data_IF_573662277426
#
_entry.id   IF_573662277426
#
_cell.length_a   1.000
_cell.length_b   1.000
_cell.length_c   1.000
_cell.angle_alpha   90.00
_cell.angle_beta   90.00
_cell.angle_gamma   90.00
#
_symmetry.space_group_name_H-M   'P 1'
#
loop_
_entity.id
_entity.type
_entity.pdbx_description
1 polymer ?
#
# COMPACT_ATOMS: atom_id res chain seq x y z
N UNK A 1 42.33 -47.70 -64.45
CA UNK A 1 43.26 -46.85 -63.55
C UNK A 1 42.83 -45.87 -63.67
N UNK A 2 41.81 -45.10 -63.15
CA UNK A 2 41.26 -43.82 -63.11
C UNK A 2 40.60 -43.80 -62.22
N UNK A 3 41.00 -43.07 -61.19
CA UNK A 3 40.72 -41.58 -60.32
C UNK A 3 40.14 -40.92 -61.08
N UNK A 4 38.22 -40.22 -59.93
CA UNK A 4 38.88 -39.64 -58.43
C UNK A 4 37.19 -39.04 -58.36
N UNK A 5 36.77 -38.66 -57.55
CA UNK A 5 35.92 -37.82 -56.75
C UNK A 5 34.47 -38.55 -55.88
N UNK A 6 34.88 -38.12 -54.62
CA UNK A 6 33.70 -38.38 -53.61
C UNK A 6 33.64 -36.62 -53.70
N UNK A 7 32.08 -36.39 -54.01
CA UNK A 7 31.27 -35.08 -53.49
C UNK A 7 31.07 -35.15 -52.04
N UNK A 8 31.11 -34.24 -51.14
CA UNK A 8 31.15 -33.93 -49.90
C UNK A 8 29.77 -33.07 -50.31
N UNK A 9 28.50 -33.33 -49.85
CA UNK A 9 27.48 -32.75 -49.45
C UNK A 9 27.48 -32.02 -48.56
N UNK A 10 27.63 -30.19 -48.14
CA UNK A 10 27.76 -29.61 -47.26
C UNK A 10 25.97 -29.17 -47.22
N UNK A 11 25.15 -29.53 -46.12
CA UNK A 11 23.99 -29.01 -45.71
C UNK A 11 24.57 -27.97 -44.83
N UNK A 12 23.55 -26.91 -45.72
CA UNK A 12 23.56 -25.28 -45.26
C UNK A 12 22.18 -25.33 -44.80
N UNK A 13 22.61 -25.34 -43.16
CA UNK A 13 21.67 -25.47 -42.03
C UNK A 13 20.99 -23.43 -42.09
N UNK A 14 19.71 -23.02 -42.65
CA UNK A 14 19.31 -22.25 -42.24
C UNK A 14 18.54 -21.99 -41.01
N UNK A 15 19.36 -20.97 -40.56
CA UNK A 15 18.99 -20.30 -39.06
C UNK A 15 18.04 -19.41 -39.32
N UNK A 16 17.48 -20.04 -38.99
CA UNK A 16 16.05 -18.69 -38.67
C UNK A 16 15.58 -18.25 -37.57
N UNK A 17 16.78 -17.17 -37.24
CA UNK A 17 16.52 -16.04 -36.08
C UNK A 17 15.39 -15.85 -36.60
N UNK A 18 13.98 -16.16 -35.56
CA UNK A 18 12.88 -15.49 -35.41
C UNK A 18 13.01 -14.18 -34.10
N UNK A 19 13.06 -12.95 -34.87
CA UNK A 19 13.43 -11.96 -34.25
C UNK A 19 11.80 -12.06 -33.18
N UNK A 20 12.13 -11.75 -32.21
CA UNK A 20 10.28 -11.48 -30.91
C UNK A 20 10.69 -10.16 -31.39
N UNK A 21 9.23 -10.22 -31.84
CA UNK A 21 8.83 -8.84 -31.84
C UNK A 21 7.73 -8.98 -30.91
N UNK A 22 8.17 -7.88 -29.97
CA UNK A 22 6.75 -7.48 -28.36
C UNK A 22 5.85 -7.14 -29.41
N UNK A 23 4.82 -7.52 -28.95
CA UNK A 23 3.47 -7.14 -29.28
C UNK A 23 3.60 -5.65 -28.31
N UNK A 24 4.24 -4.34 -28.97
CA UNK A 24 3.30 -2.99 -28.51
C UNK A 24 2.31 -3.01 -28.31
N UNK A 25 1.51 -3.39 -27.23
CA UNK A 25 0.14 -2.54 -27.17
C UNK A 25 -0.10 -1.18 -27.13
N UNK A 26 -0.86 -0.93 -28.03
CA UNK A 26 -1.26 0.55 -29.21
C UNK A 26 -1.88 1.00 -27.77
N UNK A 27 -1.66 1.94 -26.83
CA UNK A 27 -1.94 2.26 -25.48
C UNK A 27 -2.49 4.32 -26.29
N UNK A 28 -3.14 4.63 -25.91
CA UNK A 28 -3.61 6.21 -25.79
C UNK A 28 -2.77 6.81 -25.86
N UNK A 29 -2.59 8.32 -26.94
CA UNK A 29 -1.60 9.14 -26.81
C UNK A 29 -1.17 9.64 -25.66
N UNK A 30 -2.17 9.71 -24.54
CA UNK A 30 -1.34 10.05 -23.26
C UNK A 30 -0.37 9.09 -22.68
N UNK A 31 -1.03 7.87 -22.36
CA UNK A 31 -0.10 6.60 -22.22
C UNK A 31 1.23 6.14 -22.62
N UNK A 32 1.32 6.33 -23.86
CA UNK A 32 2.37 6.13 -24.57
C UNK A 32 3.21 7.47 -24.43
N UNK A 33 2.91 8.63 -24.37
CA UNK A 33 4.03 9.82 -24.17
C UNK A 33 4.17 9.59 -21.92
N UNK A 34 3.46 9.33 -21.30
CA UNK A 34 4.28 9.09 -20.08
C UNK A 34 5.02 7.87 -20.37
N UNK A 35 4.62 6.63 -20.73
CA UNK A 35 5.77 5.57 -21.01
C UNK A 35 7.13 5.97 -21.55
N UNK A 36 7.29 6.94 -22.66
CA UNK A 36 8.20 8.12 -22.85
C UNK A 36 8.87 8.62 -21.64
N UNK A 37 8.16 9.18 -21.44
CA UNK A 37 8.83 9.96 -19.92
C UNK A 37 9.37 9.27 -19.21
N UNK A 38 8.89 7.98 -18.61
CA UNK A 38 9.73 7.16 -17.85
C UNK A 38 10.82 6.65 -18.34
N UNK A 39 10.92 6.09 -19.38
CA UNK A 39 11.92 5.61 -20.16
C UNK A 39 12.95 6.26 -20.21
N UNK A 40 12.51 7.87 -20.41
CA UNK A 40 13.84 8.71 -21.07
C UNK A 40 13.88 9.43 -19.79
N UNK A 41 14.00 8.90 -18.58
CA UNK A 41 14.31 9.20 -17.37
C UNK A 41 13.85 10.56 -16.60
N UNK A 42 13.11 11.29 -17.33
CA UNK A 42 11.82 12.25 -16.85
C UNK A 42 11.15 12.05 -15.30
N UNK A 43 10.62 10.86 -14.85
CA UNK A 43 10.12 10.36 -14.39
C UNK A 43 10.80 9.07 -13.48
N UNK A 44 12.19 10.02 -12.73
CA UNK A 44 13.36 8.74 -12.70
C UNK A 44 12.81 7.92 -11.05
N UNK A 45 13.33 6.54 -11.32
CA UNK A 45 13.08 5.55 -10.08
C UNK A 45 11.60 5.14 -10.33
N UNK A 46 10.71 4.92 -11.38
CA UNK A 46 9.78 4.21 -11.56
C UNK A 46 10.38 2.90 -11.48
N UNK A 47 9.41 1.70 -10.63
CA UNK A 47 10.05 0.27 -11.51
C UNK A 47 8.65 -0.29 -11.59
N UNK A 48 7.42 0.33 -11.29
CA UNK A 48 6.31 -0.41 -12.02
C UNK A 48 5.28 0.66 -12.01
N UNK A 49 4.04 0.66 -13.16
CA UNK A 49 2.70 1.44 -13.29
C UNK A 49 1.72 0.28 -13.70
N UNK A 50 0.83 0.05 -12.88
CA UNK A 50 -0.03 -0.57 -13.12
C UNK A 50 -1.76 -0.09 -13.59
N UNK A 51 -2.28 -0.04 -14.33
CA UNK A 51 -3.77 0.88 -14.57
C UNK A 51 -4.58 -0.16 -15.11
N UNK A 52 -6.01 -0.33 -13.79
CA UNK A 52 -7.31 -0.90 -14.14
C UNK A 52 -8.24 0.09 -14.40
N UNK A 53 -9.25 -0.11 -15.19
CA UNK A 53 -10.48 0.70 -15.40
C UNK A 53 -11.70 -0.67 -15.53
N UNK A 54 -12.69 -0.06 -14.60
CA UNK A 54 -13.87 -1.07 -15.11
C UNK A 54 -13.41 -2.63 -15.11
N UNK A 55 -12.94 -2.71 -13.74
CA UNK A 55 -12.01 -4.24 -13.31
C UNK A 55 -11.32 -4.90 -14.40
N UNK A 56 -11.12 -4.13 -15.44
CA UNK A 56 -9.72 -4.79 -16.30
C UNK A 56 -8.64 -4.08 -16.24
N UNK A 57 -7.27 -4.81 -16.36
CA UNK A 57 -6.19 -4.42 -16.65
C UNK A 57 -5.89 -3.98 -17.96
N UNK A 58 -5.70 -2.61 -18.04
CA UNK A 58 -5.78 -1.85 -19.39
C UNK A 58 -4.11 -1.55 -19.42
N UNK A 59 -3.23 -1.11 -18.68
CA UNK A 59 -1.82 -0.70 -18.86
C UNK A 59 -1.12 -1.65 -17.63
N UNK A 60 0.12 -1.56 -17.99
CA UNK A 60 1.09 -3.03 -17.34
C UNK A 60 2.26 -2.83 -17.67
N UNK A 61 2.86 -1.90 -17.08
CA UNK A 61 4.52 -1.69 -17.24
C UNK A 61 5.63 -2.12 -15.91
N UNK A 62 6.74 -2.13 -16.48
CA UNK A 62 7.39 -2.51 -15.87
C UNK A 62 8.78 -1.77 -15.65
N UNK A 63 9.73 -1.22 -15.18
CA UNK A 63 11.03 -0.14 -15.28
C UNK A 63 12.36 -0.78 -14.85
N UNK A 64 13.42 0.09 -15.11
CA UNK A 64 14.63 0.13 -14.24
C UNK A 64 14.80 -1.42 -13.71
N UNK A 65 14.56 -1.92 -14.32
CA UNK A 65 15.28 -3.65 -14.02
C UNK A 65 14.03 -4.27 -13.32
N UNK A 66 12.98 -3.91 -12.94
CA UNK A 66 11.86 -4.94 -12.46
C UNK A 66 11.01 -5.79 -13.11
N UNK A 67 10.11 -6.40 -12.87
CA UNK A 67 9.61 -7.05 -14.13
C UNK A 67 8.10 -7.73 -12.95
N UNK A 68 7.28 -8.53 -13.82
CA UNK A 68 6.07 -8.68 -13.15
C UNK A 68 6.20 -9.72 -11.73
N UNK A 69 7.24 -10.74 -11.59
CA UNK A 69 7.32 -11.44 -10.83
C UNK A 69 8.22 -10.49 -9.37
N UNK A 70 9.06 -9.43 -9.77
CA UNK A 70 9.76 -8.46 -9.01
C UNK A 70 8.75 -7.94 -7.60
N UNK A 71 9.45 -8.62 -6.57
CA UNK A 71 8.58 -8.32 -5.41
C UNK A 71 8.92 -6.58 -4.45
N UNK A 72 8.14 -5.96 -4.58
CA UNK A 72 8.49 -4.57 -4.03
C UNK A 72 8.01 -4.18 -2.57
N UNK A 73 9.11 -3.82 -1.87
CA UNK A 73 8.60 -3.38 -0.53
C UNK A 73 7.37 -2.43 -0.37
N UNK A 74 6.23 -2.57 0.11
CA UNK A 74 5.25 -1.70 0.40
C UNK A 74 5.84 -0.57 0.58
N UNK A 75 6.54 -0.73 1.84
CA UNK A 75 6.66 0.61 3.11
C UNK A 75 5.41 0.99 3.65
N UNK A 76 5.19 1.97 4.36
CA UNK A 76 3.69 2.24 4.94
C UNK A 76 2.38 1.89 4.41
N UNK A 77 2.53 1.73 2.82
CA UNK A 77 1.56 1.51 1.82
C UNK A 77 0.51 0.58 2.54
N UNK A 78 1.58 -0.65 3.38
CA UNK A 78 1.32 -1.94 4.08
C UNK A 78 0.00 -1.77 5.34
N UNK A 79 0.38 -0.85 5.66
CA UNK A 79 -0.52 0.40 6.60
C UNK A 79 -2.29 0.06 6.45
N UNK A 80 -2.74 0.32 4.94
CA UNK A 80 -3.93 0.09 4.43
C UNK A 80 -4.34 -1.30 4.79
N UNK A 81 -3.59 -2.26 4.46
CA UNK A 81 -3.44 -3.72 4.46
C UNK A 81 -3.69 -3.95 5.52
N UNK A 82 -3.15 -4.00 6.54
CA UNK A 82 -3.33 -3.88 8.46
C UNK A 82 -4.96 -3.34 8.70
N UNK A 83 -5.60 -2.27 7.68
CA UNK A 83 -6.85 -1.90 7.88
C UNK A 83 -8.02 -2.90 7.58
N UNK A 84 -7.34 -3.36 6.72
CA UNK A 84 -8.69 -4.58 5.74
C UNK A 84 -8.42 -5.38 6.96
N UNK A 85 -7.58 -6.24 7.19
CA UNK A 85 -7.16 -7.23 8.19
C UNK A 85 -7.93 -7.23 9.72
N UNK A 86 -8.19 -6.11 10.14
CA UNK A 86 -8.59 -5.75 11.54
C UNK A 86 -10.62 -5.89 10.92
N UNK A 87 -10.65 -5.16 9.81
CA UNK A 87 -11.96 -5.29 9.08
C UNK A 87 -12.30 -6.48 8.92
N UNK A 88 -11.86 -7.62 8.51
CA UNK A 88 -11.93 -8.97 8.62
C UNK A 88 -12.39 -9.24 9.78
N UNK A 89 -11.20 -9.35 10.56
CA UNK A 89 -11.47 -9.58 11.61
C UNK A 89 -13.32 -9.29 12.40
N UNK A 90 -13.25 -7.93 12.32
CA UNK A 90 -14.54 -7.35 12.86
C UNK A 90 -15.44 -7.93 12.12
N UNK A 91 -15.62 -8.24 10.82
CA UNK A 91 -17.12 -9.01 10.12
C UNK A 91 -16.89 -10.67 10.78
N UNK A 92 -15.60 -10.54 11.10
CA UNK A 92 -15.97 -12.39 11.32
C UNK A 92 -16.23 -12.64 12.98
N UNK A 93 -16.22 -11.29 13.93
CA UNK A 93 -16.76 -11.62 14.92
C UNK A 93 -15.22 -12.26 15.88
N UNK A 94 -14.27 -11.92 15.36
CA UNK A 94 -13.06 -12.07 16.27
C UNK A 94 -12.92 -11.02 17.08
N UNK A 95 -13.16 -9.34 16.71
CA UNK A 95 -13.23 -8.22 17.13
C UNK A 95 -14.74 -7.45 17.19
N UNK A 96 -15.10 -7.72 18.54
CA UNK A 96 -16.70 -7.28 18.85
C UNK A 96 -16.83 -5.47 18.37
N UNK A 97 -15.97 -4.89 18.08
CA UNK A 97 -16.27 -3.79 17.61
C UNK A 97 -14.64 -2.67 17.65
N UNK A 98 -14.37 -1.78 17.25
CA UNK A 98 -13.62 -0.70 17.11
C UNK A 98 -13.43 0.21 18.30
N UNK A 99 -13.99 0.02 19.22
CA UNK A 99 -14.33 0.64 20.33
C UNK A 99 -13.50 -0.57 21.59
N UNK A 100 -13.55 -1.50 21.16
CA UNK A 100 -13.32 -2.42 22.53
C UNK A 100 -11.78 -1.47 23.27
N UNK A 101 -11.88 -1.95 24.35
CA UNK A 101 -10.25 -1.36 24.70
C UNK A 101 -8.99 -2.40 24.47
N UNK A 102 -7.76 -1.33 24.37
CA UNK A 102 -6.74 -2.16 23.72
C UNK A 102 -6.14 -3.46 25.24
N UNK A 103 -6.18 -2.94 26.23
CA UNK A 103 -6.17 -3.88 27.12
C UNK A 103 -6.79 -5.22 28.03
N UNK A 104 -7.91 -5.32 27.21
CA UNK A 104 -9.03 -6.32 26.86
C UNK A 104 -8.32 -7.64 25.99
N UNK A 105 -7.68 -7.33 25.18
CA UNK A 105 -6.44 -8.07 24.80
C UNK A 105 -5.29 -8.93 24.76
N UNK A 106 -4.63 -8.16 26.01
CA UNK A 106 -3.45 -7.79 26.56
C UNK A 106 -3.35 -8.23 28.32
N UNK A 107 -4.05 -9.02 29.17
CA UNK A 107 -4.24 -9.28 30.19
C UNK A 107 -2.98 -9.38 31.16
N UNK A 108 -1.91 -9.72 30.58
CA UNK A 108 -0.34 -10.12 30.79
C UNK A 108 0.14 -8.58 31.11
N UNK A 109 -0.43 -7.59 30.68
CA UNK A 109 0.18 -6.24 30.57
C UNK A 109 -0.75 -5.22 31.52
N UNK A 110 -0.81 -5.26 32.78
CA UNK A 110 -1.76 -5.30 33.73
C UNK A 110 -1.82 -3.27 33.44
N UNK A 111 -0.67 -2.84 33.65
CA UNK A 111 0.08 -1.44 33.28
C UNK A 111 -1.18 -0.58 32.47
N UNK A 112 -1.44 -1.55 31.72
CA UNK A 112 -2.51 -0.82 30.67
C UNK A 112 -3.78 -0.47 30.56
N UNK A 113 -4.15 -1.22 31.87
CA UNK A 113 -5.66 -1.16 32.49
C UNK A 113 -5.69 0.25 33.72
N UNK A 114 -4.52 -0.03 34.03
CA UNK A 114 -4.04 0.47 35.17
C UNK A 114 -3.58 2.24 35.33
N UNK A 115 -3.02 2.45 34.24
CA UNK A 115 -2.54 3.82 33.75
C UNK A 115 -3.51 4.67 33.08
N UNK A 116 -3.72 6.12 33.53
CA UNK A 116 -4.93 7.12 33.47
C UNK A 116 -5.07 6.96 32.05
N UNK A 117 -4.43 6.96 31.16
CA UNK A 117 -4.32 7.25 29.18
C UNK A 117 -4.31 6.38 28.88
N UNK A 118 -3.33 4.96 29.19
CA UNK A 118 -3.65 3.34 28.36
C UNK A 118 -5.22 2.94 28.37
N UNK A 119 -5.96 3.04 29.85
CA UNK A 119 -6.57 2.08 29.77
C UNK A 119 -8.07 3.02 29.21
N UNK A 120 -7.92 4.46 28.57
CA UNK A 120 -8.80 4.91 27.64
C UNK A 120 -8.40 4.46 26.28
N UNK A 121 -7.59 3.73 25.59
CA UNK A 121 -7.10 3.21 23.94
C UNK A 121 -7.92 2.08 23.50
N UNK A 122 -8.53 2.84 22.41
CA UNK A 122 -9.12 1.40 21.54
C UNK A 122 -8.53 1.22 19.89
N UNK A 123 -9.05 0.03 19.75
CA UNK A 123 -8.67 -0.45 18.06
C UNK A 123 -9.12 1.47 17.57
N UNK A 124 -9.59 1.66 17.54
CA UNK A 124 -10.18 3.50 16.61
C UNK A 124 -9.31 3.96 16.85
N UNK A 125 -9.01 3.89 18.14
CA UNK A 125 -7.72 5.49 18.44
C UNK A 125 -6.00 4.62 17.29
N UNK A 126 -6.12 3.17 17.52
CA UNK A 126 -4.67 3.06 16.58
C UNK A 126 -5.06 2.79 15.30
N UNK A 127 -6.20 3.14 14.53
CA UNK A 127 -6.30 3.32 13.23
C UNK A 127 -6.53 4.52 12.76
N UNK A 128 -6.61 5.30 13.35
CA UNK A 128 -6.66 6.86 13.35
C UNK A 128 -5.82 7.62 13.67
N UNK A 129 -4.32 6.92 13.94
CA UNK A 129 -3.01 7.43 14.28
C UNK A 129 -3.44 8.52 15.32
N UNK A 130 -4.36 8.28 16.30
CA UNK A 130 -4.87 8.92 17.37
C UNK A 130 -4.53 8.41 18.97
N UNK A 131 -3.41 7.32 19.16
CA UNK A 131 -3.02 6.61 20.27
C UNK A 131 -2.75 7.85 21.35
N UNK A 132 -2.08 8.65 21.09
CA UNK A 132 -1.61 9.85 21.78
C UNK A 132 0.08 9.59 22.63
N UNK A 133 0.44 7.69 22.07
CA UNK A 133 1.70 7.44 22.78
C UNK A 133 2.88 8.68 22.42
N UNK A 134 3.57 8.80 23.25
CA UNK A 134 5.04 10.14 22.58
C UNK A 134 5.70 9.31 21.64
N UNK A 135 4.97 9.16 19.98
CA UNK A 135 6.05 8.51 19.44
C UNK A 135 5.25 9.02 18.02
N UNK A 136 5.89 10.08 17.23
CA UNK A 136 5.33 10.79 15.97
C UNK A 136 6.67 10.67 14.96
N UNK A 137 6.53 10.12 14.39
CA UNK A 137 7.34 9.68 13.31
C UNK A 137 7.40 10.66 11.63
N UNK A 138 5.97 12.03 12.04
CA UNK A 138 6.29 13.09 11.27
C UNK A 138 6.66 14.21 11.55
N UNK A 139 6.63 15.39 10.93
CA UNK A 139 7.36 16.52 11.35
C UNK A 139 9.22 16.53 12.24
N UNK A 140 9.76 15.50 11.54
CA UNK A 140 11.44 15.40 12.67
C UNK A 140 11.00 15.67 13.82
N UNK A 141 10.13 14.90 14.66
CA UNK A 141 9.75 14.35 16.11
C UNK A 141 10.73 13.15 16.15
N UNK A 142 10.17 12.67 17.59
CA UNK A 142 10.27 11.67 18.39
C UNK A 142 9.93 9.97 17.32
N UNK A 143 11.09 9.44 16.50
CA UNK A 143 11.17 7.96 15.66
C UNK A 143 11.04 6.88 16.62
N UNK A 144 10.47 6.06 16.68
CA UNK A 144 10.27 5.23 17.14
C UNK A 144 10.29 3.25 16.91
N UNK A 145 10.31 3.90 15.44
CA UNK A 145 9.98 2.60 14.30
C UNK A 145 11.49 1.80 14.04
N UNK A 146 12.61 2.82 14.63
CA UNK A 146 14.28 2.48 14.40
C UNK A 146 14.31 1.74 16.03
N UNK A 147 14.11 2.38 17.03
CA UNK A 147 14.46 2.00 18.10
C UNK A 147 13.57 0.83 18.49
N UNK A 148 12.00 0.61 17.45
CA UNK A 148 11.11 -0.57 17.93
C UNK A 148 12.24 -1.80 17.28
N UNK A 149 12.63 -1.68 16.30
CA UNK A 149 13.28 -2.72 15.50
C UNK A 149 14.56 -2.94 16.16
N UNK A 150 15.14 -2.54 16.89
CA UNK A 150 16.42 -3.13 17.61
C UNK A 150 15.66 -4.11 19.25
N UNK A 151 14.32 -3.93 19.30
CA UNK A 151 14.34 -4.79 20.45
C UNK A 151 13.06 -6.28 19.88
N UNK A 152 13.52 -7.18 20.88
CA UNK A 152 13.18 -8.75 20.43
C UNK A 152 11.45 -8.79 20.18
N UNK A 153 10.73 -7.90 20.88
CA UNK A 153 9.45 -8.16 20.59
C UNK A 153 8.64 -6.85 20.30
N UNK A 154 8.08 -6.32 19.14
CA UNK A 154 7.93 -4.96 18.83
C UNK A 154 6.11 -4.33 18.90
N UNK A 155 5.84 -5.80 19.65
CA UNK A 155 4.46 -5.41 20.19
C UNK A 155 4.47 -4.74 21.70
N UNK A 156 5.59 -5.73 22.72
CA UNK A 156 5.87 -5.35 23.84
C UNK A 156 6.50 -3.70 23.74
N UNK A 157 7.56 -3.30 23.06
CA UNK A 157 8.11 -2.51 23.18
C UNK A 157 6.83 -1.08 22.50
N UNK A 158 5.68 -1.52 21.75
CA UNK A 158 5.04 -0.59 21.12
C UNK A 158 3.93 -0.09 22.66
N UNK A 159 3.61 -1.26 23.48
CA UNK A 159 2.63 -1.19 24.38
C UNK A 159 3.19 -0.41 25.28
N UNK A 160 4.09 -0.47 25.45
CA UNK A 160 5.15 0.21 26.66
C UNK A 160 5.54 1.28 26.55
N UNK A 161 5.25 1.96 25.51
CA UNK A 161 5.97 3.38 25.05
C UNK A 161 4.92 4.32 26.33
N UNK A 162 5.68 5.71 26.55
CA UNK A 162 5.04 6.09 27.17
C UNK A 162 3.85 7.30 26.77
N UNK A 163 2.95 7.69 27.40
CA UNK A 163 1.84 9.00 26.56
C UNK A 163 2.25 10.03 26.80
N UNK A 164 1.86 10.79 25.59
CA UNK A 164 2.20 12.04 25.54
C UNK A 164 0.51 12.79 25.48
N UNK A 165 -0.32 12.08 25.04
CA UNK A 165 -1.60 12.82 24.73
C UNK A 165 -2.89 11.41 25.05
N UNK A 166 -3.77 12.42 25.77
CA UNK A 166 -4.68 11.47 25.80
C UNK A 166 -5.37 10.83 24.32
N UNK A 167 -5.61 9.41 23.82
CA UNK A 167 -6.11 9.03 23.10
C UNK A 167 -7.82 9.98 22.49
N UNK A 168 -7.44 9.61 20.88
CA UNK A 168 -8.35 10.88 20.37
C UNK A 168 -8.03 11.74 19.93
N UNK A 169 -7.28 12.73 20.85
CA UNK A 169 -7.73 14.23 20.69
C UNK A 169 -6.17 14.59 19.38
N UNK A 170 -5.12 14.18 19.22
CA UNK A 170 -4.34 14.69 18.42
C UNK A 170 -3.95 13.33 17.41
N UNK A 171 -3.54 14.19 15.74
CA UNK A 171 -3.71 12.80 14.81
C UNK A 171 -1.82 13.16 15.26
N UNK A 172 -0.99 12.06 15.18
CA UNK A 172 0.19 11.44 15.34
C UNK A 172 0.55 10.45 14.70
N UNK A 173 1.51 10.61 13.41
CA UNK A 173 1.43 9.12 12.17
C UNK A 173 2.34 8.29 13.27
N UNK A 174 2.54 7.23 13.31
CA UNK A 174 3.01 6.38 13.87
C UNK A 174 3.34 4.65 13.74
N UNK A 175 4.30 4.00 13.65
CA UNK A 175 4.35 2.69 13.20
C UNK A 175 4.09 1.72 13.98
N UNK A 176 4.38 2.38 15.66
CA UNK A 176 3.77 1.37 16.75
C UNK A 176 2.26 1.33 16.92
N UNK A 177 1.36 2.09 15.93
CA UNK A 177 -0.11 1.92 16.54
C UNK A 177 -0.04 0.95 15.79
N UNK A 178 -0.11 0.72 14.39
CA UNK A 178 -0.19 -0.84 13.57
C UNK A 178 0.41 -2.14 14.43
N UNK A 179 1.77 -1.99 14.68
CA UNK A 179 2.25 -2.84 15.13
C UNK A 179 1.73 -3.35 16.42
N UNK A 180 0.84 -2.47 17.60
CA UNK A 180 -0.21 -3.22 18.28
C UNK A 180 -1.56 -4.08 17.37
N UNK A 181 -2.25 -3.43 16.48
CA UNK A 181 -2.86 -4.29 15.91
C UNK A 181 -2.11 -5.53 15.31
N UNK A 182 -1.03 -5.78 15.39
CA UNK A 182 -0.71 -7.13 14.80
C UNK A 182 -1.11 -7.98 16.15
N UNK A 183 -0.55 -7.80 17.51
CA UNK A 183 -0.79 -7.89 18.95
C UNK A 183 -2.42 -8.49 19.13
N UNK A 184 -3.02 -7.12 18.51
CA UNK A 184 -4.46 -7.54 18.56
C UNK A 184 -5.55 -8.67 17.34
N UNK A 185 -4.59 -8.71 16.48
CA UNK A 185 -5.17 -9.68 15.54
C UNK A 185 -4.49 -10.94 16.32
N UNK A 186 -3.74 -11.47 16.73
CA UNK A 186 -2.87 -12.40 17.08
C UNK A 186 -3.70 -12.73 18.43
N UNK A 187 -3.73 -12.08 18.93
CA UNK A 187 -4.84 -12.46 20.60
C UNK A 187 -6.39 -13.07 19.82
N UNK A 188 -6.74 -11.99 19.23
CA UNK A 188 -8.16 -12.16 19.14
C UNK A 188 -8.74 -13.43 18.15
N UNK A 189 -7.74 -13.41 17.10
CA UNK A 189 -8.02 -14.56 16.05
C UNK A 189 -7.39 -15.76 16.67
N UNK A 190 -6.18 -16.01 17.43
CA UNK A 190 -5.74 -17.42 18.14
C UNK A 190 -4.81 -17.67 17.49
N UNK A 191 -4.56 -17.15 15.98
CA UNK A 191 -3.45 -17.44 14.70
C UNK A 191 -2.59 -16.79 14.52
N UNK A 192 -1.43 -17.04 13.82
CA UNK A 192 -0.17 -15.96 13.17
C UNK A 192 -1.42 -15.04 12.66
N UNK A 193 -0.62 -13.82 12.45
CA UNK A 193 -1.59 -12.51 11.53
C UNK A 193 -0.67 -13.04 10.24
N UNK A 194 0.08 -14.21 9.75
CA UNK A 194 0.33 -14.53 8.62
C UNK A 194 -1.01 -15.50 8.26
N UNK A 195 -0.95 -16.10 9.30
CA UNK A 195 -1.96 -17.29 8.74
C UNK A 195 -3.70 -16.71 8.65
N UNK A 196 -3.74 -16.05 9.45
CA UNK A 196 -5.20 -15.05 9.59
C UNK A 196 -4.83 -14.35 8.04
N UNK A 197 -3.97 -13.65 7.89
CA UNK A 197 -4.29 -12.58 6.13
C UNK A 197 -3.75 -13.58 5.44
N UNK A 198 -3.55 -15.34 5.50
CA UNK A 198 -3.40 -15.90 4.12
C UNK A 198 -4.70 -16.31 4.11
N UNK A 199 -5.15 -16.97 4.96
CA UNK A 199 -6.64 -17.23 5.03
C UNK A 199 -7.40 -16.53 4.33
N UNK A 200 -8.00 -15.61 5.12
CA UNK A 200 -9.17 -14.70 4.74
C UNK A 200 -8.70 -13.53 4.06
N UNK A 201 -7.51 -13.52 3.47
CA UNK A 201 -6.90 -12.12 2.71
C UNK A 201 -6.71 -12.30 1.19
N UNK A 202 -5.16 -13.10 1.69
CA UNK A 202 -4.37 -13.45 0.34
C UNK A 202 -5.09 -14.31 -0.54
N UNK A 203 -5.90 -15.59 0.26
CA UNK A 203 -5.78 -16.97 -0.28
C UNK A 203 -7.32 -16.65 -1.57
N UNK A 204 -8.06 -15.85 -0.87
CA UNK A 204 -9.23 -15.08 -1.59
C UNK A 204 -9.04 -14.12 -2.56
N UNK A 205 -7.67 -13.68 -2.79
CA UNK A 205 -7.29 -12.63 -3.68
C UNK A 205 -6.30 -13.34 -4.41
N UNK A 206 -6.21 -14.54 -4.41
CA UNK A 206 -5.10 -15.77 -4.82
C UNK A 206 -3.86 -14.75 -4.82
N UNK A 207 -3.49 -14.27 -3.94
CA UNK A 207 -2.29 -13.45 -3.91
C UNK A 207 -0.87 -14.61 -2.91
N UNK A 208 -0.02 -15.26 -3.59
CA UNK A 208 0.98 -16.19 -3.07
C UNK A 208 2.28 -15.92 -3.02
N UNK A 209 3.10 -14.88 -3.58
CA UNK A 209 4.31 -14.42 -3.81
C UNK A 209 4.05 -13.14 -2.84
N UNK A 210 4.69 -13.44 -1.70
CA UNK A 210 5.25 -12.28 -0.66
C UNK A 210 6.21 -12.70 0.34
N UNK A 211 6.68 -11.58 0.93
CA UNK A 211 7.47 -11.84 2.00
C UNK A 211 7.28 -10.97 3.13
N UNK A 212 7.15 -11.23 4.31
CA UNK A 212 6.63 -10.56 4.94
C UNK A 212 7.51 -10.65 6.84
N UNK A 213 8.20 -9.28 7.06
CA UNK A 213 8.98 -9.02 7.82
C UNK A 213 8.67 -9.33 9.21
N UNK A 214 9.56 -10.06 10.23
CA UNK A 214 8.53 -10.52 11.58
C UNK A 214 9.84 -10.41 12.83
N UNK A 215 9.45 -9.47 13.54
CA UNK A 215 10.18 -9.44 14.40
C UNK A 215 10.63 -10.51 15.30
N UNK A 216 11.65 -10.80 16.27
CA UNK A 216 12.41 -11.93 16.80
C UNK A 216 11.61 -12.98 17.79
N UNK A 217 10.81 -12.03 18.23
CA UNK A 217 9.34 -13.38 18.83
C UNK A 217 8.17 -13.44 17.78
N UNK A 218 8.68 -13.39 16.58
CA UNK A 218 8.08 -14.00 15.55
C UNK A 218 6.14 -12.73 15.70
N UNK A 219 6.58 -11.74 15.58
CA UNK A 219 4.63 -10.69 15.77
C UNK A 219 5.31 -10.66 14.16
N UNK A 220 4.37 -10.89 13.31
CA UNK A 220 4.17 -10.02 12.01
C UNK A 220 4.42 -8.05 11.89
N UNK A 221 5.19 -7.83 10.80
CA UNK A 221 4.89 -6.60 10.71
C UNK A 221 4.23 -5.99 10.21
N UNK A 222 3.35 -5.26 11.09
CA UNK A 222 2.04 -4.74 10.19
C UNK A 222 2.06 -2.99 9.68
N UNK A 223 3.42 -2.52 9.91
CA UNK A 223 3.18 -1.08 9.93
C UNK A 223 3.89 -0.83 8.66
N UNK A 224 4.66 -1.89 7.85
CA UNK A 224 5.51 -1.50 6.36
C UNK A 224 6.25 -3.14 6.33
N UNK A 225 7.36 -2.69 5.85
CA UNK A 225 8.69 -4.19 5.18
C UNK A 225 7.27 -5.28 4.72
N UNK A 226 6.55 -4.93 3.57
CA UNK A 226 6.14 -6.35 3.26
C UNK A 226 6.21 -6.33 1.76
N UNK A 227 6.85 -7.32 1.42
CA UNK A 227 7.14 -7.52 -0.01
C UNK A 227 6.11 -8.34 -0.84
N UNK A 228 5.34 -7.39 -1.88
CA UNK A 228 4.54 -8.50 -2.74
C UNK A 228 4.92 -7.60 -4.17
N UNK A 229 3.85 -8.37 -5.29
CA UNK A 229 3.74 -8.05 -6.50
C UNK A 229 3.12 -6.70 -6.58
N UNK A 230 3.63 -5.98 -8.01
CA UNK A 230 2.76 -4.51 -8.29
C UNK A 230 1.32 -5.31 -8.70
N UNK A 231 1.20 -6.58 -9.54
CA UNK A 231 0.07 -7.07 -10.02
C UNK A 231 -0.78 -7.32 -8.43
N UNK A 232 -0.68 -7.86 -7.41
CA UNK A 232 -1.07 -8.14 -5.94
C UNK A 232 -1.60 -6.94 -4.97
N UNK A 233 -1.00 -5.63 -5.56
CA UNK A 233 -1.46 -4.41 -4.97
C UNK A 233 -2.41 -4.07 -5.45
N UNK A 234 -2.61 -4.29 -7.18
CA UNK A 234 -3.82 -4.20 -7.74
C UNK A 234 -4.89 -4.62 -7.70
N UNK A 235 -5.08 -5.82 -7.12
CA UNK A 235 -5.98 -6.76 -6.73
C UNK A 235 -6.69 -6.15 -5.52
N UNK A 236 -5.81 -5.74 -4.56
CA UNK A 236 -5.68 -4.80 -3.42
C UNK A 236 -7.10 -3.62 -3.73
N UNK A 237 -6.44 -3.19 -4.32
CA UNK A 237 -7.00 -2.11 -5.05
C UNK A 237 -8.10 -1.72 -5.64
N UNK A 238 -8.80 -3.37 -6.52
CA UNK A 238 -9.65 -3.13 -7.25
C UNK A 238 -10.57 -4.10 -6.12
N UNK A 239 -10.52 -4.56 -5.16
CA UNK A 239 -11.06 -5.35 -3.85
C UNK A 239 -12.05 -3.98 -3.19
N UNK A 240 -10.66 -3.10 -3.09
CA UNK A 240 -11.66 -1.70 -2.06
C UNK A 240 -12.48 -0.68 -3.01
N UNK A 241 -12.35 -0.82 -4.09
CA UNK A 241 -12.94 -0.03 -5.90
C UNK A 241 -14.45 -0.75 -5.13
N UNK A 242 -13.97 -2.04 -5.28
CA UNK A 242 -15.33 -2.86 -5.48
C UNK A 242 -16.11 -3.28 -4.15
N UNK A 243 -15.64 -2.08 -3.38
CA UNK A 243 -16.47 -2.09 -1.54
C UNK A 243 -16.89 -3.25 -1.12
N UNK A 244 -15.43 -3.97 -1.40
CA UNK A 244 -14.86 -4.96 -0.95
C UNK A 244 -15.60 -6.98 -1.38
N UNK A 245 -15.78 -6.32 -2.84
CA UNK A 245 -15.64 -7.81 -3.31
C UNK A 245 -14.69 -8.20 -4.47
N UNK A 246 -14.31 -9.80 -3.99
CA UNK A 246 -13.49 -9.86 -5.47
C UNK A 246 -14.35 -11.02 -5.69
N UNK A 247 -13.64 -11.01 -7.42
CA UNK A 247 -14.22 -12.50 -8.23
C UNK A 247 -15.50 -13.17 -7.87
N UNK A 248 -16.42 -12.16 -7.61
CA UNK A 248 -18.08 -12.74 -6.73
C UNK A 248 -18.63 -12.88 -5.65
N UNK A 249 -17.35 -12.64 -4.69
CA UNK A 249 -16.92 -12.73 -3.21
C UNK A 249 -16.77 -11.91 -2.60
N UNK A 250 -17.45 -11.75 -1.52
CA UNK A 250 -17.44 -10.53 -0.29
C UNK A 250 -16.56 -11.07 0.68
N UNK A 251 -15.12 -10.28 0.45
CA UNK A 251 -13.97 -10.63 1.17
C UNK A 251 -13.98 -10.17 2.49
N UNK A 252 -14.51 -8.33 2.79
CA UNK A 252 -14.68 -7.38 3.84
C UNK A 252 -16.30 -7.08 3.31
N UNK A 253 -16.63 -6.19 4.21
CA UNK A 253 -18.11 -6.02 4.34
C UNK A 253 -17.70 -4.37 3.18
N UNK A 254 -18.85 -4.23 2.81
CA UNK A 254 -18.67 -2.88 2.44
C UNK A 254 -18.88 -1.73 3.40
N UNK A 255 -19.28 -2.28 4.97
CA UNK A 255 -19.25 -1.03 5.72
C UNK A 255 -18.43 -0.87 6.43
N UNK A 256 -17.41 -1.91 6.24
CA UNK A 256 -16.03 -1.81 6.54
C UNK A 256 -15.08 -0.88 5.72
N UNK A 257 -15.19 -1.46 4.84
CA UNK A 257 -14.92 -0.30 3.57
C UNK A 257 -15.18 1.20 3.21
N UNK A 258 -16.61 1.53 3.52
CA UNK A 258 -16.71 3.14 3.79
C UNK A 258 -16.50 3.54 4.83
N UNK A 259 -16.78 2.79 6.29
CA UNK A 259 -16.21 3.23 6.92
C UNK A 259 -14.80 3.45 7.15
N UNK A 260 -13.36 2.87 6.80
CA UNK A 260 -11.91 2.93 6.72
C UNK A 260 -11.49 3.79 5.85
N UNK A 261 -12.36 3.96 4.52
CA UNK A 261 -11.76 4.73 3.74
C UNK A 261 -12.75 6.26 3.60
N UNK A 262 -13.78 6.58 4.69
CA UNK A 262 -14.13 8.13 4.79
C UNK A 262 -13.09 8.95 5.04
N UNK A 263 -11.93 8.95 5.41
CA UNK A 263 -10.77 9.84 5.42
C UNK A 263 -11.49 11.03 5.98
N UNK A 264 -12.33 11.13 7.40
CA UNK A 264 -12.60 12.23 7.64
C UNK A 264 -11.69 13.12 8.63
N UNK A 265 -10.85 12.56 8.86
CA UNK A 265 -9.50 13.28 9.93
C UNK A 265 -8.58 14.34 8.77
N UNK A 266 -8.29 15.77 8.85
CA UNK A 266 -7.97 16.49 7.97
C UNK A 266 -5.84 16.40 8.44
N UNK A 267 -4.83 16.21 7.59
CA UNK A 267 -3.65 15.79 7.68
C UNK A 267 -3.39 17.63 8.17
N UNK A 268 -3.06 17.94 9.15
CA UNK A 268 -2.15 19.26 9.58
C UNK A 268 -1.25 19.66 8.63
N UNK A 269 -1.44 20.96 7.50
CA UNK A 269 -0.59 21.59 6.96
C UNK A 269 0.44 20.50 5.51
N UNK A 270 -0.82 19.74 5.13
CA UNK A 270 0.47 18.77 4.50
C UNK A 270 -0.79 18.58 2.71
N UNK A 271 0.32 18.64 1.67
CA UNK A 271 -0.62 17.98 0.37
C UNK A 271 0.58 17.32 -0.13
N UNK A 272 0.36 15.62 -0.87
CA UNK A 272 1.31 14.74 -1.32
C UNK A 272 0.91 15.66 -2.63
N UNK A 273 0.74 16.54 -3.21
CA UNK A 273 1.01 17.44 -4.80
C UNK A 273 1.97 18.11 -4.59
N UNK A 274 1.65 19.25 -3.32
CA UNK A 274 2.57 20.00 -2.98
C UNK A 274 3.44 19.14 -3.07
N UNK A 275 3.74 18.04 -1.87
CA UNK A 275 4.86 17.69 -1.55
C UNK A 275 5.58 17.21 -3.09
N UNK A 276 4.88 17.23 -3.76
CA UNK A 276 5.56 16.54 -5.47
C UNK A 276 6.82 17.22 -6.04
N UNK A 277 6.44 18.68 -5.66
CA UNK A 277 6.88 19.86 -6.26
C UNK A 277 6.18 20.05 -7.68
N UNK A 278 5.31 19.16 -8.00
CA UNK A 278 4.57 19.42 -9.35
C UNK A 278 3.90 20.94 -9.40
N UNK A 279 4.30 21.01 -10.62
CA UNK A 279 3.10 22.53 -10.89
C UNK A 279 1.88 22.41 -11.66
N UNK A 280 1.85 21.25 -12.18
CA UNK A 280 0.59 20.63 -12.80
C UNK A 280 -0.42 20.54 -12.11
N UNK A 281 -0.77 20.61 -10.54
CA UNK A 281 -2.43 20.66 -9.99
C UNK A 281 -1.68 21.76 -9.06
N UNK A 282 -3.05 22.29 -8.26
CA UNK A 282 -3.20 23.07 -7.25
C UNK A 282 -3.47 22.03 -5.99
N UNK A 283 -2.14 22.46 -4.87
CA UNK A 283 -2.39 21.67 -3.84
C UNK A 283 -3.47 21.27 -2.74
N UNK A 284 -4.39 20.68 -2.71
CA UNK A 284 -5.01 20.53 -1.92
C UNK A 284 -4.79 19.73 -0.38
N UNK A 285 -5.59 20.07 1.04
CA UNK A 285 -5.41 19.92 1.76
C UNK A 285 -5.49 17.79 2.20
N UNK A 286 -4.97 16.83 2.22
CA UNK A 286 -4.89 15.46 2.79
C UNK A 286 -5.47 15.70 4.10
N UNK A 287 -6.06 14.08 3.56
CA UNK A 287 -7.26 13.29 5.12
C UNK A 287 -6.98 12.36 5.23
N UNK A 288 -7.05 11.61 6.11
CA UNK A 288 -6.70 10.32 6.73
C UNK A 288 -7.92 10.12 7.21
N UNK A 289 -8.09 8.25 7.30
CA UNK A 289 -9.12 7.53 7.75
C UNK A 289 -8.03 6.54 8.31
N UNK A 290 -9.16 5.05 8.40
CA UNK A 290 -8.21 4.12 9.03
C UNK A 290 -6.93 3.09 7.78
N UNK A 291 -6.04 4.29 8.09
CA UNK A 291 -4.82 4.04 7.46
C UNK A 291 -5.15 4.01 5.76
N UNK A 292 -6.10 4.93 5.69
CA UNK A 292 -6.09 5.11 4.06
C UNK A 292 -5.93 6.48 3.89
N UNK A 293 -5.37 7.52 3.09
CA UNK A 293 -5.54 8.47 2.75
C UNK A 293 -6.51 9.10 1.78
N UNK A 294 -6.48 10.80 1.22
CA UNK A 294 -7.43 11.06 0.33
C UNK A 294 -6.65 12.42 0.20
N UNK A 295 -7.20 12.84 -0.83
CA UNK A 295 -6.59 13.91 -1.45
C UNK A 295 -7.42 14.69 -2.97
N UNK A 296 -7.84 16.00 -2.64
CA UNK A 296 -8.26 15.96 -4.16
C UNK A 296 -7.10 16.30 -5.21
N UNK A 297 -7.35 15.51 -6.31
CA UNK A 297 -5.99 16.26 -7.76
C UNK A 297 -7.10 17.19 -7.93
N UNK A 298 -6.35 18.57 -8.44
CA UNK A 298 -7.19 19.88 -8.99
C UNK A 298 -6.36 20.38 -9.51
N UNK A 299 -6.58 20.45 -10.89
CA UNK A 299 -5.91 21.34 -12.29
C UNK A 299 -6.85 22.42 -12.53
N UNK A 300 -6.27 23.07 -13.85
CA UNK A 300 -7.64 23.93 -14.44
C UNK A 300 -8.74 22.80 -15.08
N UNK A 301 -8.51 21.84 -15.36
CA UNK A 301 -9.79 20.95 -16.10
C UNK A 301 -9.67 20.20 -15.59
N UNK A 302 -9.05 19.21 -14.02
CA UNK A 302 -9.61 18.34 -13.78
C UNK A 302 -9.86 18.09 -12.00
N UNK A 303 -10.58 17.71 -11.40
CA UNK A 303 -11.15 17.18 -10.02
C UNK A 303 -11.51 16.41 -9.41
N UNK A 304 -10.77 15.66 -9.28
CA UNK A 304 -10.45 14.06 -8.66
C UNK A 304 -10.33 13.98 -7.78
N UNK A 305 -11.63 13.15 -6.75
CA UNK A 305 -11.14 12.69 -5.58
C UNK A 305 -10.61 11.57 -5.76
N UNK A 306 -9.21 11.72 -5.02
CA UNK A 306 -8.28 10.02 -4.65
C UNK A 306 -8.25 9.90 -3.86
N UNK A 307 -8.36 8.39 -3.29
CA UNK A 307 -8.29 7.42 -2.05
C UNK A 307 -6.66 6.47 -2.57
N UNK A 308 -6.15 6.69 -1.67
CA UNK A 308 -5.16 5.82 -1.26
C UNK A 308 -4.70 5.48 -0.90
N UNK A 309 -3.56 4.37 -0.61
CA UNK A 309 -2.64 3.73 0.20
C UNK A 309 -1.05 4.07 -0.27
N UNK A 310 -0.61 4.66 1.01
CA UNK A 310 0.92 5.30 0.86
C UNK A 310 1.66 4.98 1.58
N UNK A 311 3.50 4.34 1.06
CA UNK A 311 4.25 4.27 1.20
C UNK A 311 5.43 5.08 0.89
N UNK A 312 6.73 5.03 1.81
CA UNK A 312 7.61 5.91 1.42
C UNK A 312 8.25 5.26 0.16
N UNK A 313 9.26 5.93 -0.60
CA UNK A 313 9.86 5.49 -1.85
C UNK A 313 9.16 6.00 -3.11
N UNK A 314 7.51 6.15 -2.72
CA UNK A 314 6.61 6.07 -3.66
C UNK A 314 5.39 4.33 -4.01
N UNK A 315 5.37 4.16 -3.07
CA UNK A 315 4.22 2.93 -3.22
C UNK A 315 3.17 3.15 -2.61
N UNK A 316 2.42 3.15 -3.86
CA UNK A 316 0.77 3.90 -4.18
C UNK A 316 -0.18 2.41 -4.62
N UNK A 317 -1.47 2.73 -4.08
CA UNK A 317 -2.36 2.25 -4.41
C UNK A 317 -3.42 3.48 -4.96
N UNK A 318 -3.59 4.00 -5.77
CA UNK A 318 -4.83 4.71 -6.11
C UNK A 318 -6.26 4.85 -6.78
N UNK A 319 -7.18 4.73 -5.87
CA UNK A 319 -8.73 4.77 -6.56
C UNK A 319 -9.57 5.92 -6.30
N UNK A 320 -9.81 6.22 -8.18
CA UNK A 320 -10.71 6.99 -8.19
C UNK A 320 -12.00 6.43 -8.38
N UNK A 321 -12.67 6.36 -7.65
CA UNK A 321 -14.24 5.87 -7.45
C UNK A 321 -15.29 6.36 -8.78
N UNK A 322 -15.59 7.40 -8.93
CA UNK A 322 -15.78 8.37 -10.16
C UNK A 322 -16.16 7.63 -11.35
N UNK A 323 -14.85 7.08 -11.66
CA UNK A 323 -13.73 6.64 -12.65
C UNK A 323 -13.71 5.03 -12.79
N UNK A 324 -14.26 4.59 -11.78
CA UNK A 324 -14.09 3.22 -11.69
C UNK A 324 -12.44 2.49 -12.24
N UNK A 325 -11.52 3.83 -11.25
CA UNK A 325 -10.04 3.52 -11.98
C UNK A 325 -8.86 3.43 -10.79
N UNK A 326 -8.61 2.24 -10.76
CA UNK A 326 -7.06 1.58 -10.14
C UNK A 326 -6.00 2.22 -10.49
N UNK A 327 -4.98 2.15 -10.25
CA UNK A 327 -3.79 2.79 -10.35
C UNK A 327 -2.26 2.34 -9.25
N UNK A 328 -1.63 1.40 -9.58
CA UNK A 328 -0.47 1.23 -8.61
C UNK A 328 0.71 1.59 -9.33
N UNK A 329 1.33 1.97 -8.67
CA UNK A 329 3.28 3.21 -8.50
C UNK A 329 3.93 2.26 -7.38
N UNK A 330 4.80 1.06 -8.43
CA UNK A 330 5.99 1.34 -7.32
C UNK A 330 7.64 1.72 -7.81
N UNK A 331 8.11 2.57 -6.85
CA UNK A 331 9.44 3.29 -6.78
C UNK A 331 10.35 2.92 -5.67
N UNK A 332 11.89 3.74 -6.51
CA UNK A 332 12.45 3.28 -5.28
C UNK A 332 12.93 5.06 -5.07
N UNK A 333 12.52 5.91 -5.02
CA UNK A 333 12.58 7.21 -4.15
C UNK A 333 12.59 7.30 -2.91
N UNK A 334 12.89 6.51 -2.04
CA UNK A 334 13.33 6.16 -0.51
C UNK A 334 13.92 7.55 -0.13
N UNK A 335 13.09 8.43 0.81
CA UNK A 335 13.53 10.23 1.50
C UNK A 335 13.22 11.06 0.54
N UNK A 336 12.79 10.77 -0.48
CA UNK A 336 13.10 11.76 -1.34
C UNK A 336 11.24 12.59 -2.21
N UNK A 337 11.10 13.76 -2.18
CA UNK A 337 10.43 14.50 -2.98
C UNK A 337 9.67 13.71 -4.13
N UNK A 338 10.72 13.31 -5.05
CA UNK A 338 10.21 12.14 -5.95
C UNK A 338 9.42 11.40 -5.63
N UNK A 339 9.12 10.51 -4.82
CA UNK A 339 8.20 9.55 -4.20
C UNK A 339 7.18 9.73 -4.55
N UNK A 340 6.69 10.94 -4.37
CA UNK A 340 5.42 11.75 -5.11
C UNK A 340 4.90 12.68 -6.66
N UNK A 341 6.03 11.88 -7.23
CA UNK A 341 5.74 12.69 -8.52
C UNK A 341 4.87 11.67 -8.97
N UNK A 342 4.01 10.40 -8.41
CA UNK A 342 3.12 9.68 -8.66
C UNK A 342 1.72 10.62 -9.02
N UNK A 343 1.58 11.70 -7.98
CA UNK A 343 0.82 12.93 -7.99
C UNK A 343 0.77 13.32 -9.47
N UNK A 344 1.64 14.03 -9.78
CA UNK A 344 2.07 14.60 -11.37
C UNK A 344 1.40 13.76 -12.24
N UNK A 345 2.26 12.03 -12.49
CA UNK A 345 2.03 11.15 -13.20
C UNK A 345 0.07 11.43 -13.31
N UNK A 346 -0.26 10.81 -12.02
CA UNK A 346 -1.49 10.57 -12.46
C UNK A 346 -2.52 12.22 -12.85
N UNK A 347 -2.19 13.27 -12.59
CA UNK A 347 -3.05 14.32 -12.77
C UNK A 347 -2.39 14.45 -14.03
N UNK A 348 -1.42 14.62 -15.00
CA UNK A 348 -1.03 14.73 -16.32
C UNK A 348 -1.01 13.89 -17.58
N UNK A 349 -0.95 12.52 -17.11
CA UNK A 349 -1.14 11.15 -17.69
C UNK A 349 -2.29 10.52 -18.16
N UNK A 350 -3.08 10.12 -16.85
CA UNK A 350 -4.11 9.52 -16.63
C UNK A 350 -5.56 10.04 -16.30
N UNK A 351 -5.82 11.19 -15.52
CA UNK A 351 -6.62 11.40 -15.17
C UNK A 351 -7.40 12.24 -16.34
N UNK A 352 -8.91 11.77 -17.15
CA UNK A 352 -9.27 12.58 -17.96
C UNK A 352 -9.79 14.44 -17.54
N UNK A 353 -9.85 14.87 -18.59
CA UNK A 353 -10.28 16.17 -17.96
C UNK A 353 -11.84 16.21 -17.70
N UNK A 354 -12.40 17.28 -16.88
CA UNK A 354 -13.89 17.75 -16.51
C UNK A 354 -14.31 17.30 -17.62
N UNK A 355 -15.22 16.58 -18.00
CA UNK A 355 -16.59 16.79 -19.19
C UNK A 355 -17.00 18.35 -19.07
#
# INVERSE_FOLDING_TARGET
MKKFHFAYIVVMLNIFIISGQNQKTKYDSGLDQMTDSILNNRYKGVHSLLIAKDNKLIYEQYFNGYTKDSLHDSRSSFKSITSLLVGIAVDKGFIKNINQKVYEFFPEYPSLKTDPLKKLLTIKNLLEMKSGFDCEEFNDTKDCEDTMSLSKDWVAYSLNLPMKNKPGEIWAYTSVNPMILSGILKKATRMSVKDFAKKYFFDPLGISSYRWTVDPSGNAMTAGSFYFRPLDMLKIGQLVENKGVYNRKQIISKKWIEQSTACNIKIPDFSYMESSKSKVGFPQPAYYGYYWYRETIKTKNIEENVLFASGNGGQYIFIIERLNLTVVFTQGNYGSYKAKQAFEILAKHILPPKN
#
